data_IF_138449598015
#
_entry.id   IF_138449598015
#
_cell.length_a   1.000
_cell.length_b   1.000
_cell.length_c   1.000
_cell.angle_alpha   90.00
_cell.angle_beta   90.00
_cell.angle_gamma   90.00
#
_symmetry.space_group_name_H-M   'P 1'
#
loop_
_entity.id
_entity.type
_entity.pdbx_description
1 polymer ?
#
# COMPACT_ATOMS: atom_id res chain seq x y z
N UNK A 1 53.59 -11.17 -32.94
CA UNK A 1 51.95 -11.39 -31.51
C UNK A 1 52.10 -10.82 -30.88
N UNK A 2 51.14 -9.63 -30.15
CA UNK A 2 51.16 -9.26 -29.05
C UNK A 2 50.14 -10.28 -28.15
N UNK A 3 50.40 -11.01 -27.06
CA UNK A 3 49.72 -12.02 -26.24
C UNK A 3 48.96 -10.88 -25.55
N UNK A 4 47.90 -10.59 -25.43
CA UNK A 4 46.83 -9.96 -24.50
C UNK A 4 46.62 -10.63 -23.12
N UNK A 5 47.18 -9.98 -22.60
CA UNK A 5 47.20 -10.35 -21.14
C UNK A 5 45.51 -10.08 -20.67
N UNK A 6 44.58 -10.80 -20.69
CA UNK A 6 43.04 -10.86 -19.70
C UNK A 6 42.97 -10.93 -18.36
N UNK A 7 43.44 -9.91 -17.64
CA UNK A 7 43.21 -10.19 -16.20
C UNK A 7 41.80 -10.86 -15.80
N UNK A 8 42.26 -11.64 -14.74
CA UNK A 8 40.93 -13.03 -14.52
C UNK A 8 40.92 -11.98 -13.18
N UNK A 9 39.81 -10.72 -13.73
CA UNK A 9 39.68 -10.63 -12.40
C UNK A 9 38.30 -11.82 -11.46
N UNK A 10 38.96 -11.42 -10.06
CA UNK A 10 38.82 -12.53 -8.88
C UNK A 10 37.17 -12.34 -9.14
N UNK A 11 37.06 -13.85 -8.99
CA UNK A 11 35.25 -14.08 -8.79
C UNK A 11 34.50 -13.20 -7.78
N UNK A 12 35.02 -12.74 -6.72
CA UNK A 12 34.81 -12.44 -5.52
C UNK A 12 34.73 -10.85 -5.91
N UNK A 13 35.28 -10.26 -7.08
CA UNK A 13 35.40 -9.00 -7.57
C UNK A 13 33.81 -8.83 -8.31
N UNK A 14 33.90 -9.75 -9.40
CA UNK A 14 32.78 -10.19 -10.03
C UNK A 14 31.19 -9.82 -9.15
N UNK A 15 31.33 -10.72 -8.13
CA UNK A 15 30.19 -10.62 -7.28
C UNK A 15 29.69 -9.64 -6.27
N UNK A 16 31.40 -8.69 -6.16
CA UNK A 16 31.02 -7.80 -5.30
C UNK A 16 29.87 -6.43 -6.39
N UNK A 17 30.46 -6.78 -7.49
CA UNK A 17 30.28 -5.17 -8.28
C UNK A 17 28.80 -6.09 -8.66
N UNK A 18 28.46 -7.07 -8.73
CA UNK A 18 26.69 -7.71 -8.90
C UNK A 18 26.13 -7.20 -8.21
N UNK A 19 26.27 -7.62 -6.48
CA UNK A 19 25.49 -6.62 -5.39
C UNK A 19 25.44 -5.60 -5.37
N UNK A 20 26.60 -4.80 -5.58
CA UNK A 20 26.82 -3.22 -5.96
C UNK A 20 25.33 -2.61 -6.54
N UNK A 21 25.94 -3.67 -8.03
CA UNK A 21 24.77 -2.81 -9.19
C UNK A 21 23.46 -3.05 -8.87
N UNK A 22 22.88 -4.28 -8.04
CA UNK A 22 21.72 -4.78 -7.41
C UNK A 22 21.16 -3.66 -6.08
N UNK A 23 22.15 -3.05 -5.61
CA UNK A 23 21.78 -2.46 -4.15
C UNK A 23 21.41 -1.14 -4.83
N UNK A 24 22.32 -0.49 -5.92
CA UNK A 24 21.63 1.10 -6.90
C UNK A 24 20.42 0.73 -7.59
N UNK A 25 19.58 -0.50 -7.22
CA UNK A 25 18.14 0.08 -8.02
C UNK A 25 17.50 -0.34 -6.27
N UNK A 26 17.61 0.24 -5.60
CA UNK A 26 16.63 -0.07 -4.45
C UNK A 26 16.66 2.08 -3.88
N UNK A 27 15.83 2.16 -4.86
CA UNK A 27 15.63 3.53 -5.60
C UNK A 27 14.45 5.22 -4.71
N UNK A 28 14.03 4.58 -3.63
CA UNK A 28 13.17 5.42 -3.01
C UNK A 28 13.85 5.72 -1.88
N UNK A 29 14.42 7.11 -1.69
CA UNK A 29 14.46 7.49 -0.23
C UNK A 29 13.33 6.56 0.75
N UNK A 30 13.73 5.92 1.95
CA UNK A 30 12.79 5.22 2.55
C UNK A 30 12.76 3.99 2.49
N UNK A 31 13.51 2.85 1.34
CA UNK A 31 13.45 1.63 1.05
C UNK A 31 14.33 1.11 1.35
N UNK A 32 15.30 1.34 2.29
CA UNK A 32 16.31 0.73 2.81
C UNK A 32 15.78 -0.40 3.61
N UNK A 33 16.12 -2.00 3.81
CA UNK A 33 15.44 -3.12 4.42
C UNK A 33 15.49 -2.58 6.27
N UNK A 34 16.15 -2.07 6.67
CA UNK A 34 16.21 -1.07 8.47
C UNK A 34 14.61 0.22 7.83
N UNK A 35 14.63 0.44 7.25
CA UNK A 35 13.48 1.96 6.98
C UNK A 35 12.36 1.44 6.95
N UNK A 36 12.19 0.28 5.79
CA UNK A 36 11.05 -0.56 5.76
C UNK A 36 10.60 -0.97 7.01
N UNK A 37 11.43 -1.49 7.96
CA UNK A 37 11.03 -2.58 8.78
C UNK A 37 10.30 -1.12 10.49
N UNK A 38 11.30 0.32 9.76
CA UNK A 38 11.07 1.14 10.90
C UNK A 38 9.62 1.73 10.68
N UNK A 39 9.36 2.19 9.33
CA UNK A 39 8.02 2.23 8.70
C UNK A 39 6.60 1.37 8.93
N UNK A 40 6.97 0.18 8.92
CA UNK A 40 5.80 -0.91 9.41
C UNK A 40 5.87 -0.57 10.67
N UNK A 41 6.49 -0.62 11.89
CA UNK A 41 6.21 -0.71 13.21
C UNK A 41 5.64 0.79 13.00
N UNK A 42 5.73 1.49 12.54
CA UNK A 42 5.26 2.89 12.94
C UNK A 42 5.99 4.05 13.81
N UNK A 43 7.26 3.64 13.92
CA UNK A 43 8.15 4.24 14.21
C UNK A 43 8.65 5.86 13.04
N UNK A 44 8.13 5.74 12.08
CA UNK A 44 7.81 6.71 10.94
C UNK A 44 6.85 7.76 11.29
N UNK A 45 5.96 7.24 11.73
CA UNK A 45 4.71 8.55 12.20
C UNK A 45 4.81 9.31 13.71
N UNK A 46 6.43 8.92 13.93
CA UNK A 46 6.46 9.53 15.69
C UNK A 46 6.63 11.13 15.04
N UNK A 47 5.54 11.90 16.27
CA UNK A 47 5.39 13.13 16.65
C UNK A 47 4.46 13.77 15.67
N UNK A 48 3.56 12.77 14.69
CA UNK A 48 2.84 13.33 13.97
C UNK A 48 1.43 13.10 14.51
N UNK A 49 0.34 14.38 14.90
CA UNK A 49 -0.79 14.06 15.33
C UNK A 49 -1.55 13.29 14.55
N UNK A 50 -2.86 12.81 15.60
CA UNK A 50 -3.69 11.74 15.07
C UNK A 50 -4.05 12.09 13.97
N UNK A 51 -4.38 11.20 12.99
CA UNK A 51 -5.74 11.80 12.22
C UNK A 51 -6.64 11.80 12.72
N UNK A 52 -7.91 13.02 12.19
CA UNK A 52 -8.69 13.05 12.72
C UNK A 52 -9.62 12.11 12.65
N UNK A 53 -10.94 11.85 13.47
CA UNK A 53 -12.24 10.78 13.30
C UNK A 53 -11.32 9.57 13.81
N UNK A 54 -10.17 9.46 14.71
CA UNK A 54 -10.07 8.22 15.58
C UNK A 54 -10.21 8.60 17.06
N UNK A 55 -11.01 9.14 17.39
CA UNK A 55 -11.24 9.35 18.94
C UNK A 55 -12.40 8.45 18.98
N UNK A 56 -13.35 8.40 17.90
CA UNK A 56 -14.43 7.71 17.58
C UNK A 56 -13.89 6.26 16.90
N UNK A 57 -14.48 5.08 17.94
CA UNK A 57 -14.20 4.12 17.54
C UNK A 57 -14.89 3.56 16.24
N UNK A 58 -13.82 3.02 15.30
CA UNK A 58 -14.80 2.79 14.12
C UNK A 58 -15.82 1.67 14.66
N UNK A 59 -17.09 1.71 14.00
CA UNK A 59 -18.06 0.63 13.41
C UNK A 59 -17.28 -0.36 13.26
N UNK A 60 -17.15 -1.72 13.97
CA UNK A 60 -16.82 -3.27 14.29
C UNK A 60 -17.66 -3.58 12.94
N UNK A 61 -17.05 -4.77 12.47
CA UNK A 61 -17.70 -5.21 11.38
C UNK A 61 -19.07 -6.03 12.04
N UNK A 62 -19.27 -6.13 13.22
CA UNK A 62 -20.24 -6.42 13.70
C UNK A 62 -21.60 -5.76 14.03
N UNK A 63 -21.06 -4.47 13.73
CA UNK A 63 -22.24 -3.36 13.88
C UNK A 63 -23.45 -3.02 12.74
N UNK A 64 -23.99 -3.45 12.92
CA UNK A 64 -25.12 -4.06 11.49
C UNK A 64 -25.82 -2.33 12.37
N UNK A 65 -26.09 -1.44 10.94
CA UNK A 65 -26.63 -0.50 10.91
C UNK A 65 -28.21 -0.37 11.64
N UNK A 66 -29.21 -0.23 12.06
CA UNK A 66 -30.52 -0.26 11.80
C UNK A 66 -30.87 -0.13 10.42
N UNK A 67 -32.02 -1.24 10.08
CA UNK A 67 -32.65 -1.57 9.20
C UNK A 67 -33.44 0.21 8.31
N UNK A 68 -33.06 0.73 7.31
CA UNK A 68 -33.85 1.95 6.90
C UNK A 68 -35.02 1.73 7.09
N UNK A 69 -36.16 3.07 7.72
CA UNK A 69 -37.51 2.57 7.74
C UNK A 69 -38.11 2.17 5.70
N UNK A 70 -39.02 1.33 5.88
CA UNK A 70 -39.78 1.08 4.27
C UNK A 70 -40.33 2.54 4.31
N UNK A 71 -39.97 3.49 2.88
CA UNK A 71 -40.35 3.91 2.52
C UNK A 71 -42.55 3.73 2.32
N UNK A 72 -42.82 5.25 2.22
CA UNK A 72 -44.46 5.04 1.78
C UNK A 72 -44.57 4.00 0.40
N UNK A 73 -45.97 3.19 0.87
CA UNK A 73 -46.57 2.38 -0.30
C UNK A 73 -46.42 2.76 -1.56
N UNK A 74 -47.18 4.28 -1.50
CA UNK A 74 -47.90 4.92 -2.15
C UNK A 74 -46.69 5.59 -3.24
N UNK A 75 -45.31 5.97 -2.56
CA UNK A 75 -44.13 6.19 -3.46
C UNK A 75 -43.74 4.97 -4.29
N UNK A 76 -43.84 4.01 -3.69
CA UNK A 76 -43.02 2.47 -4.18
C UNK A 76 -44.05 2.20 -5.60
N UNK A 77 -45.05 2.15 -5.16
CA UNK A 77 -46.15 2.16 -6.58
C UNK A 77 -45.97 2.73 -7.60
N UNK A 78 -45.52 3.85 -7.68
CA UNK A 78 -45.06 5.48 -8.26
C UNK A 78 -43.87 4.95 -9.09
N UNK A 79 -42.94 4.38 -8.21
CA UNK A 79 -41.57 3.94 -8.68
C UNK A 79 -41.63 2.70 -9.81
N UNK A 80 -42.77 1.93 -8.85
CA UNK A 80 -42.82 0.09 -10.22
C UNK A 80 -43.50 0.37 -11.18
N UNK A 81 -44.39 1.44 -10.90
CA UNK A 81 -45.18 1.88 -12.55
C UNK A 81 -44.06 3.13 -13.37
N UNK A 82 -43.05 3.78 -12.93
CA UNK A 82 -42.45 4.52 -13.83
C UNK A 82 -41.26 3.28 -14.29
N UNK A 83 -40.81 2.77 -13.62
CA UNK A 83 -39.85 1.76 -14.25
C UNK A 83 -40.54 0.61 -15.61
N UNK A 84 -41.85 0.34 -15.30
CA UNK A 84 -42.57 -0.75 -15.80
C UNK A 84 -42.71 -0.56 -17.28
N UNK A 85 -42.79 1.55 -17.54
CA UNK A 85 -42.82 2.62 -18.87
C UNK A 85 -41.55 2.48 -19.57
N UNK A 86 -40.48 2.28 -18.96
CA UNK A 86 -39.46 2.55 -19.35
C UNK A 86 -38.22 0.92 -20.02
#
# INVERSE_FOLDING_TARGET
MALRHRPRLPRSLGLLACLLSLGACVGSPGEGPFDFVRQIRGNGLDGRAAPPGLEEGFPNLARIPPRPARGEASVREQLTTALATN
#
